data_IF_329811377912
#
_entry.id   IF_329811377912
#
_cell.length_a   1.000
_cell.length_b   1.000
_cell.length_c   1.000
_cell.angle_alpha   90.00
_cell.angle_beta   90.00
_cell.angle_gamma   90.00
#
_symmetry.space_group_name_H-M   'P 1'
#
loop_
_entity.id
_entity.type
_entity.pdbx_description
1 polymer ?
#
# COMPACT_ATOMS: atom_id res chain seq x y z
N UNK A 1 8.48 5.73 1.32
CA UNK A 1 7.49 4.69 1.31
C UNK A 1 7.88 3.76 1.83
N UNK A 2 8.87 2.91 1.27
CA UNK A 2 9.38 1.87 2.26
C UNK A 2 9.93 2.31 3.72
N UNK A 3 10.34 3.30 4.51
CA UNK A 3 11.09 3.60 5.37
C UNK A 3 9.79 4.01 6.23
N UNK A 4 8.32 4.75 5.51
CA UNK A 4 7.21 5.18 6.27
C UNK A 4 6.44 3.41 6.84
N UNK A 5 6.55 2.89 5.87
CA UNK A 5 6.03 0.91 5.91
C UNK A 5 6.75 0.63 7.25
N UNK A 6 8.28 0.67 7.46
CA UNK A 6 9.13 -0.19 8.16
C UNK A 6 8.71 0.83 9.35
N UNK A 7 8.22 1.87 9.51
CA UNK A 7 7.80 2.26 10.91
C UNK A 7 6.47 1.80 11.96
N UNK A 8 5.81 1.40 10.80
CA UNK A 8 4.39 0.49 11.68
C UNK A 8 4.80 -1.06 11.91
N UNK A 9 5.32 -1.37 12.21
CA UNK A 9 6.01 -2.48 12.00
C UNK A 9 6.84 -2.80 13.36
N UNK A 10 6.08 -3.49 14.47
CA UNK A 10 7.29 -3.52 15.81
C UNK A 10 7.35 -5.07 16.16
N UNK A 11 6.61 -5.51 15.38
CA UNK A 11 6.56 -7.10 15.68
C UNK A 11 6.08 -8.15 14.97
N UNK A 12 7.01 -9.00 14.24
CA UNK A 12 6.24 -10.26 13.06
C UNK A 12 4.80 -10.88 13.81
N UNK A 13 4.62 -10.99 14.71
CA UNK A 13 3.16 -11.80 14.96
C UNK A 13 2.09 -11.19 15.03
N UNK A 14 1.67 -10.18 14.92
CA UNK A 14 0.47 -9.43 14.98
C UNK A 14 0.28 -8.36 13.19
N UNK A 15 -0.72 -8.64 13.11
CA UNK A 15 -1.47 -8.14 11.88
C UNK A 15 -1.38 -6.66 12.18
N UNK A 16 -0.95 -6.13 10.53
CA UNK A 16 -0.55 -4.81 10.59
C UNK A 16 -1.48 -3.80 9.86
N UNK A 17 -2.78 -3.31 10.14
CA UNK A 17 -3.88 -3.04 9.56
C UNK A 17 -3.47 -1.58 8.78
N UNK A 18 -3.26 -1.25 7.87
CA UNK A 18 -2.95 0.73 7.36
C UNK A 18 -4.42 0.90 6.48
N UNK A 19 -4.69 1.87 6.47
CA UNK A 19 -5.88 2.14 5.41
C UNK A 19 -4.94 3.10 4.60
N UNK A 20 -5.18 3.34 3.23
CA UNK A 20 -4.80 4.36 2.45
C UNK A 20 -6.14 4.83 1.98
N UNK A 21 -5.29 6.06 1.75
CA UNK A 21 -6.44 7.17 1.27
C UNK A 21 -5.97 7.46 0.13
N UNK A 22 -6.61 7.34 -0.87
CA UNK A 22 -5.77 8.63 -2.00
C UNK A 22 -6.37 9.60 -2.77
N UNK A 23 -5.83 10.61 -3.11
CA UNK A 23 -6.19 11.52 -3.22
C UNK A 23 -5.70 12.57 -4.30
N UNK A 24 -6.16 13.49 -5.37
CA UNK A 24 -5.24 14.26 -6.22
C UNK A 24 -4.10 14.59 -5.60
N UNK A 25 -2.98 14.17 -6.35
CA UNK A 25 -1.61 13.94 -5.46
C UNK A 25 -0.83 13.37 -4.81
N UNK A 26 -1.78 12.32 -4.04
CA UNK A 26 -1.60 12.29 -2.42
C UNK A 26 -2.10 11.21 -2.19
N UNK A 27 -1.49 10.48 -1.07
CA UNK A 27 -1.36 8.91 -0.54
C UNK A 27 -1.40 9.35 0.95
N UNK A 28 -2.23 9.09 1.48
CA UNK A 28 -2.08 9.13 3.15
C UNK A 28 -2.95 7.76 3.71
N UNK A 29 -1.33 7.42 4.39
CA UNK A 29 -1.30 6.08 4.95
C UNK A 29 -1.59 6.16 6.55
N UNK A 30 -2.60 5.59 7.11
CA UNK A 30 -3.27 5.71 8.30
C UNK A 30 -2.90 3.77 8.90
N UNK A 31 -2.04 3.90 9.87
CA UNK A 31 -2.35 2.67 11.08
C UNK A 31 -3.38 2.32 11.39
N UNK A 32 -4.24 1.82 11.48
CA UNK A 32 -5.14 1.26 12.32
C UNK A 32 -4.82 0.95 13.62
N UNK A 33 -3.70 0.04 14.30
CA UNK A 33 -3.31 -0.06 15.60
C UNK A 33 -3.35 0.69 16.53
N UNK A 34 -2.79 1.93 16.25
CA UNK A 34 -2.37 3.29 16.73
C UNK A 34 -2.80 4.69 16.35
N UNK A 35 -3.18 4.70 15.35
CA UNK A 35 -3.97 5.79 14.90
C UNK A 35 -2.99 6.79 14.40
N UNK A 36 -1.87 6.57 13.90
CA UNK A 36 -0.66 7.44 13.27
C UNK A 36 -0.85 7.37 11.86
N UNK A 37 -0.64 8.09 11.31
CA UNK A 37 -0.70 8.57 9.50
C UNK A 37 0.44 9.60 9.04
N UNK A 38 0.76 9.14 8.14
CA UNK A 38 1.41 9.79 6.74
C UNK A 38 0.83 10.01 5.60
N UNK A 39 1.51 11.74 5.29
CA UNK A 39 1.12 11.76 3.78
C UNK A 39 2.18 11.89 2.80
N UNK A 40 1.90 11.15 1.57
CA UNK A 40 3.18 11.24 0.74
C UNK A 40 2.73 11.38 -0.64
N UNK A 41 3.79 12.57 -1.68
CA UNK A 41 3.14 12.92 -2.96
C UNK A 41 3.39 11.59 -3.51
N UNK A 42 2.43 11.28 -4.20
CA UNK A 42 2.13 10.10 -5.67
C UNK A 42 1.56 10.61 -6.67
N UNK A 43 1.95 10.16 -7.79
CA UNK A 43 1.31 10.48 -8.85
C UNK A 43 -0.05 10.11 -9.36
N UNK A 44 -1.11 10.19 -8.80
CA UNK A 44 -2.63 9.96 -9.00
C UNK A 44 -3.62 11.18 -9.08
N UNK A 45 -4.64 11.11 -10.04
CA UNK A 45 -5.02 11.94 -10.43
C UNK A 45 -7.13 11.47 -10.41
N UNK A 46 -7.09 10.33 -9.96
CA UNK A 46 -8.39 9.71 -9.87
C UNK A 46 -9.15 10.37 -8.74
N UNK A 47 -10.16 9.98 -8.38
CA UNK A 47 -11.52 10.36 -7.32
C UNK A 47 -11.16 10.09 -6.19
N UNK A 48 -11.67 10.30 -4.97
CA UNK A 48 -10.83 9.76 -3.96
C UNK A 48 -11.12 8.16 -3.33
N UNK A 49 -9.95 7.88 -3.15
CA UNK A 49 -10.86 6.54 -2.76
C UNK A 49 -9.46 5.71 -1.60
N UNK A 50 -10.27 4.51 -1.14
CA UNK A 50 -9.78 4.16 0.27
C UNK A 50 -9.86 2.87 0.14
N UNK A 51 -9.02 2.09 1.03
CA UNK A 51 -8.72 0.82 0.86
C UNK A 51 -7.28 -0.11 1.97
N UNK A 52 -7.99 -0.94 2.64
CA UNK A 52 -6.98 -1.67 3.39
C UNK A 52 -6.61 -2.56 3.00
N UNK A 53 -5.21 -2.66 4.15
CA UNK A 53 -3.86 -3.73 3.62
C UNK A 53 -3.03 -3.91 4.87
N UNK A 54 -2.27 -5.03 4.72
CA UNK A 54 -1.49 -5.22 5.70
C UNK A 54 -0.46 -4.93 5.25
N UNK A 55 -0.01 -3.74 6.61
CA UNK A 55 1.39 -3.30 5.86
C UNK A 55 2.71 -4.07 6.09
N UNK A 56 3.18 -5.55 6.12
CA UNK A 56 4.26 -6.60 6.58
C UNK A 56 3.76 -6.90 4.62
N UNK A 57 2.42 -6.79 4.39
CA UNK A 57 2.53 -7.53 2.48
C UNK A 57 2.67 -6.32 1.53
N UNK A 58 2.60 -5.36 1.92
CA UNK A 58 2.63 -3.85 1.17
C UNK A 58 4.44 -3.95 1.27
N UNK A 59 4.78 -4.16 2.13
CA UNK A 59 6.32 -4.13 2.72
C UNK A 59 6.87 -5.02 2.16
N UNK A 60 7.04 -6.23 2.35
CA UNK A 60 7.81 -7.63 1.51
C UNK A 60 7.29 -7.37 -0.13
N UNK A 61 5.94 -7.04 -0.61
CA UNK A 61 5.92 -7.17 -1.74
C UNK A 61 7.13 -5.97 -2.26
N UNK A 62 7.03 -4.56 -1.89
CA UNK A 62 7.97 -3.47 -2.32
C UNK A 62 9.28 -4.06 -2.53
N UNK A 63 9.82 -4.53 -1.27
CA UNK A 63 10.89 -4.69 -1.13
C UNK A 63 11.88 -6.15 -1.85
N UNK A 64 11.24 -6.88 -2.46
CA UNK A 64 11.40 -7.86 -3.59
C UNK A 64 10.78 -7.79 -4.47
N UNK A 65 10.48 -6.47 -5.20
CA UNK A 65 10.11 -5.67 -6.17
C UNK A 65 11.34 -5.26 -7.03
N UNK A 66 12.19 -5.57 -8.18
CA UNK A 66 13.15 -4.98 -9.02
C UNK A 66 13.11 -3.39 -9.34
N UNK A 67 12.91 -2.68 -8.67
CA UNK A 67 12.68 -0.84 -8.76
C UNK A 67 12.10 -0.68 -7.65
N UNK A 68 12.30 0.50 -7.33
CA UNK A 68 12.49 1.68 -6.54
C UNK A 68 11.15 2.52 -6.74
N UNK A 69 10.93 2.54 -7.85
CA UNK A 69 9.80 3.61 -8.24
C UNK A 69 8.39 2.53 -9.19
N UNK A 70 7.40 2.18 -8.37
CA UNK A 70 6.69 0.99 -8.39
C UNK A 70 4.81 1.79 -9.10
N UNK A 71 3.90 0.77 -9.94
CA UNK A 71 2.62 1.48 -9.86
C UNK A 71 2.01 -0.15 -8.85
N UNK A 72 1.02 0.94 -7.93
CA UNK A 72 0.12 0.15 -7.38
C UNK A 72 -1.32 0.07 -7.65
N UNK A 73 -1.38 -0.94 -8.49
CA UNK A 73 -2.97 -1.11 -9.47
C UNK A 73 -3.95 -1.46 -8.19
N UNK A 74 -5.30 -0.82 -7.58
CA UNK A 74 -6.37 -1.09 -6.95
C UNK A 74 -7.56 -1.25 -7.74
N UNK A 75 -7.90 -2.07 -6.80
CA UNK A 75 -9.38 -2.62 -7.26
C UNK A 75 -10.62 -1.96 -7.74
N UNK A 76 -11.21 -1.98 -8.40
CA UNK A 76 -12.66 -1.28 -7.94
C UNK A 76 -13.49 -1.51 -6.77
N UNK A 77 -13.40 -2.33 -6.30
CA UNK A 77 -13.74 -3.54 -5.35
C UNK A 77 -12.83 -3.70 -4.53
N UNK A 78 -13.16 -4.39 -3.00
CA UNK A 78 -12.53 -4.45 -1.45
C UNK A 78 -12.74 -5.99 -1.68
N UNK A 79 -13.23 -6.59 -2.54
CA UNK A 79 -12.74 -8.19 -2.69
C UNK A 79 -11.96 -8.43 -4.12
N UNK A 80 -11.49 -7.84 -4.72
CA UNK A 80 -10.48 -8.04 -5.85
C UNK A 80 -9.15 -7.66 -5.25
N UNK A 81 -8.00 -8.45 -6.04
CA UNK A 81 -6.84 -7.91 -5.49
C UNK A 81 -5.93 -7.08 -6.07
N UNK A 82 -5.35 -6.52 -5.69
CA UNK A 82 -4.27 -5.11 -5.98
C UNK A 82 -3.12 -5.96 -5.89
N UNK A 83 -2.70 -5.38 -7.59
CA UNK A 83 -1.26 -5.75 -8.13
C UNK A 83 -0.30 -4.39 -8.37
N UNK A 84 0.78 -4.67 -8.05
CA UNK A 84 2.22 -4.04 -7.80
C UNK A 84 2.94 -4.62 -8.83
N UNK A 85 3.70 -3.71 -9.77
CA UNK A 85 4.44 -3.82 -10.67
C UNK A 85 5.32 -2.87 -10.87
N UNK A 86 6.90 -3.14 -10.93
CA UNK A 86 7.99 -2.14 -11.50
C UNK A 86 7.17 -1.40 -12.45
N UNK A 87 7.77 0.11 -12.95
CA UNK A 87 7.41 1.01 -13.67
C UNK A 87 8.28 0.35 -14.92
N UNK A 88 9.56 -0.11 -14.55
CA UNK A 88 10.58 -0.93 -15.46
C UNK A 88 10.18 -1.85 -16.11
N UNK A 89 11.29 -2.73 -16.77
CA UNK A 89 11.34 -3.86 -17.98
C UNK A 89 11.82 -5.27 -16.84
N UNK A 90 11.04 -4.86 -15.85
CA UNK A 90 11.44 -6.12 -14.60
C UNK A 90 10.42 -7.21 -15.08
N UNK A 91 10.69 -8.05 -15.00
CA UNK A 91 9.26 -9.01 -15.30
C UNK A 91 8.64 -9.84 -13.73
N UNK A 92 7.87 -8.68 -13.07
CA UNK A 92 7.58 -9.72 -11.84
C UNK A 92 6.02 -8.71 -11.86
N UNK A 93 5.99 -9.35 -10.84
CA UNK A 93 4.10 -8.75 -10.80
C UNK A 93 3.45 -9.77 -8.95
N UNK A 94 3.54 -8.25 -8.05
CA UNK A 94 3.28 -8.89 -7.09
C UNK A 94 1.75 -8.56 -7.05
N UNK A 95 0.81 -9.23 -5.92
CA UNK A 95 -0.88 -9.48 -5.75
C UNK A 95 -0.56 -9.69 -4.20
N UNK A 96 -1.73 -8.72 -3.49
CA UNK A 96 -2.22 -8.52 -2.32
C UNK A 96 -3.70 -8.57 -2.01
N UNK A 97 -4.50 -8.83 -1.15
CA UNK A 97 -5.45 -8.85 -0.97
C UNK A 97 -5.58 -7.59 0.07
N UNK A 98 -6.65 -6.67 -0.26
CA UNK A 98 -7.17 -6.17 0.63
C UNK A 98 -7.95 -6.93 1.21
N UNK A 99 -8.32 -6.40 2.82
CA UNK A 99 -9.48 -6.78 3.69
C UNK A 99 -10.20 -4.90 4.02
N UNK A 100 -11.75 -5.29 4.39
CA UNK A 100 -12.20 -4.55 4.90
C UNK A 100 -11.58 -3.74 5.72
N UNK A 101 -11.60 -2.27 5.77
CA UNK A 101 -11.17 -1.70 7.13
C UNK A 101 -12.52 -1.26 7.52
N UNK A 102 -13.24 -1.81 8.97
CA UNK A 102 -14.36 -1.03 9.30
C UNK A 102 -14.53 0.60 9.00
#
# INVERSE_FOLDING_TARGET
MVDVLKSFVINKKDTYPIKLTLSSGNLNILSVSDGSNVNIPVDYAGEEYTIGFNAIYLLEAIDNICSNDIIIRLPSENNHPAYIEPINNCSCLAMMMPFKTE
#
